data_IF_021808257068
#
_entry.id   IF_021808257068
#
_cell.length_a   1.000
_cell.length_b   1.000
_cell.length_c   1.000
_cell.angle_alpha   90.00
_cell.angle_beta   90.00
_cell.angle_gamma   90.00
#
_symmetry.space_group_name_H-M   'P 1'
#
loop_
_entity.id
_entity.type
_entity.pdbx_description
1 polymer ?
#
# COMPACT_ATOMS: atom_id res chain seq x y z
N UNK A 1 55.56 -16.60 11.24
CA UNK A 1 54.14 -16.55 11.60
C UNK A 1 53.86 -15.02 11.61
N UNK A 2 53.20 -14.24 10.60
CA UNK A 2 52.66 -12.99 11.23
C UNK A 2 50.83 -13.64 10.51
N UNK A 3 49.81 -13.64 10.93
CA UNK A 3 48.42 -14.20 10.46
C UNK A 3 47.96 -12.89 10.04
N UNK A 4 47.04 -13.29 9.08
CA UNK A 4 46.10 -12.48 8.23
C UNK A 4 45.44 -11.72 9.17
N UNK A 5 44.78 -10.64 8.42
CA UNK A 5 43.91 -9.55 9.31
C UNK A 5 42.68 -9.99 8.98
N UNK A 6 41.76 -9.84 10.01
CA UNK A 6 40.40 -10.46 10.52
C UNK A 6 39.20 -9.69 10.27
N UNK A 7 39.55 -8.62 9.57
CA UNK A 7 39.10 -7.20 9.04
C UNK A 7 37.84 -7.99 7.54
N UNK A 8 36.82 -8.41 7.46
CA UNK A 8 35.54 -8.30 6.22
C UNK A 8 34.79 -8.83 6.97
N UNK A 9 33.88 -8.51 7.99
CA UNK A 9 32.86 -8.52 8.78
C UNK A 9 31.77 -8.45 7.36
N UNK A 10 31.37 -9.59 6.67
CA UNK A 10 29.83 -9.09 6.15
C UNK A 10 29.07 -9.89 7.43
N UNK A 11 28.74 -8.78 8.26
CA UNK A 11 27.58 -8.50 9.00
C UNK A 11 27.09 -7.87 8.25
N UNK A 12 26.08 -8.62 7.18
CA UNK A 12 25.13 -8.83 6.84
C UNK A 12 23.93 -8.82 8.09
N UNK A 13 23.87 -7.73 8.17
CA UNK A 13 22.58 -7.19 8.90
C UNK A 13 21.62 -7.15 8.08
N UNK A 14 20.55 -8.18 9.30
CA UNK A 14 19.50 -8.43 8.85
C UNK A 14 18.61 -7.58 9.72
N UNK A 15 18.64 -6.10 8.80
CA UNK A 15 18.06 -5.02 9.39
C UNK A 15 16.70 -5.47 8.46
N UNK A 16 15.56 -6.26 9.89
CA UNK A 16 14.26 -5.38 9.53
C UNK A 16 13.70 -4.83 8.33
N UNK A 17 13.15 -6.24 7.46
CA UNK A 17 12.84 -5.54 5.78
C UNK A 17 11.85 -4.46 6.45
N UNK A 18 12.01 -3.37 6.35
CA UNK A 18 10.84 -2.44 6.19
C UNK A 18 10.13 -2.70 5.14
N UNK A 19 9.28 -3.64 5.13
CA UNK A 19 8.37 -3.71 4.06
C UNK A 19 8.29 -2.68 3.12
N UNK A 20 8.58 -2.75 1.92
CA UNK A 20 8.94 -1.67 1.18
C UNK A 20 7.36 -1.31 0.87
N UNK A 21 6.76 -0.45 1.27
CA UNK A 21 5.53 -0.24 0.46
C UNK A 21 4.40 -0.67 -0.62
N UNK A 22 3.98 -1.94 -0.64
CA UNK A 22 3.80 -2.42 -1.81
C UNK A 22 3.24 -1.52 -2.67
N UNK A 23 3.73 -1.58 -3.95
CA UNK A 23 2.95 -0.66 -5.19
C UNK A 23 1.16 -0.14 -4.69
N UNK A 24 0.61 -1.56 -4.38
CA UNK A 24 -1.11 -1.21 -3.80
C UNK A 24 -0.98 0.11 -2.94
N UNK A 25 -0.27 -0.23 -1.65
CA UNK A 25 -0.58 0.81 -0.88
C UNK A 25 -0.54 2.23 -0.98
N UNK A 26 0.67 2.64 -1.85
CA UNK A 26 1.20 3.46 -1.86
C UNK A 26 0.07 4.14 -2.78
N UNK A 27 -0.43 3.59 -4.35
CA UNK A 27 -1.58 3.42 -5.10
C UNK A 27 -2.62 4.18 -4.43
N UNK A 28 -2.78 3.60 -3.44
CA UNK A 28 -4.25 3.75 -2.31
C UNK A 28 -4.55 4.43 -1.82
N UNK A 29 -3.25 4.83 -0.97
CA UNK A 29 -3.47 5.99 -0.20
C UNK A 29 -3.23 7.32 -1.17
N UNK A 30 -2.52 7.48 -2.46
CA UNK A 30 -2.84 8.37 -3.44
C UNK A 30 -3.66 8.78 -3.78
N UNK A 31 -4.62 7.43 -4.20
CA UNK A 31 -6.50 7.71 -4.44
C UNK A 31 -7.18 8.27 -3.64
N UNK A 32 -7.09 8.21 -2.49
CA UNK A 32 -7.85 8.66 -1.35
C UNK A 32 -7.24 10.27 -1.17
N UNK A 33 -5.54 10.66 -1.35
CA UNK A 33 -5.69 11.23 -1.12
C UNK A 33 -6.09 12.88 -2.03
N UNK A 34 -6.39 12.45 -3.51
CA UNK A 34 -7.54 12.89 -4.17
C UNK A 34 -9.01 13.56 -4.13
N UNK A 35 -9.22 14.98 -3.22
CA UNK A 35 -9.82 15.63 -3.34
C UNK A 35 -10.96 16.00 -4.53
N UNK A 36 -10.38 15.58 -5.50
CA UNK A 36 -11.69 15.56 -6.83
C UNK A 36 -12.60 14.35 -6.75
N UNK A 37 -12.05 13.28 -6.12
CA UNK A 37 -12.79 12.11 -5.88
C UNK A 37 -13.63 12.13 -4.36
N UNK A 38 -13.06 12.71 -3.40
CA UNK A 38 -13.91 12.65 -2.25
C UNK A 38 -15.24 12.20 -2.12
N UNK A 39 -16.52 12.01 -3.32
CA UNK A 39 -17.65 11.49 -3.88
C UNK A 39 -17.92 10.40 -3.91
N UNK A 40 -16.67 9.87 -4.15
CA UNK A 40 -16.73 8.33 -4.27
C UNK A 40 -15.77 8.06 -3.28
N UNK A 41 -14.55 8.38 -2.76
CA UNK A 41 -14.06 8.02 -1.85
C UNK A 41 -12.77 9.10 -1.25
N UNK A 42 -12.90 9.15 0.38
CA UNK A 42 -12.48 10.12 1.28
C UNK A 42 -12.15 9.66 1.86
N UNK A 43 -10.68 10.23 2.74
CA UNK A 43 -10.44 10.16 4.00
C UNK A 43 -11.67 10.64 5.09
N UNK A 44 -11.70 9.66 6.46
CA UNK A 44 -12.29 10.63 7.82
C UNK A 44 -11.42 11.75 7.88
N UNK A 45 -12.43 12.51 9.06
CA UNK A 45 -12.52 13.75 9.61
C UNK A 45 -10.73 13.60 10.24
N UNK A 46 -10.17 12.48 10.57
CA UNK A 46 -8.88 11.83 11.42
C UNK A 46 -7.85 11.63 10.66
N UNK A 47 -8.46 11.08 9.34
CA UNK A 47 -7.35 11.17 8.32
C UNK A 47 -6.65 9.44 8.63
N UNK A 48 -7.35 8.83 9.95
CA UNK A 48 -6.94 7.56 10.11
C UNK A 48 -7.20 6.32 9.40
N UNK A 49 -8.50 6.79 8.12
CA UNK A 49 -9.58 5.50 7.56
C UNK A 49 -10.10 6.28 6.58
N UNK A 50 -9.94 5.26 5.84
CA UNK A 50 -10.64 6.17 4.45
C UNK A 50 -12.44 5.18 4.34
N UNK A 51 -13.31 6.20 3.54
CA UNK A 51 -14.46 6.12 3.26
C UNK A 51 -14.86 5.85 1.62
N UNK A 52 -15.35 4.64 1.44
CA UNK A 52 -15.73 4.41 0.43
C UNK A 52 -17.71 4.94 0.20
N UNK A 53 -17.65 5.96 -0.44
CA UNK A 53 -19.19 6.24 -0.51
C UNK A 53 -19.67 5.71 -1.56
N UNK A 54 -19.64 5.04 -3.02
CA UNK A 54 -19.99 4.71 -3.96
C UNK A 54 -19.02 3.71 -4.41
N UNK A 55 -19.24 2.43 -3.53
CA UNK A 55 -18.45 0.91 -4.21
C UNK A 55 -18.37 0.98 -6.04
N UNK A 56 -19.49 1.15 -6.66
CA UNK A 56 -20.05 0.85 -7.83
C UNK A 56 -19.12 1.70 -8.95
N UNK A 57 -18.87 3.16 -8.47
CA UNK A 57 -18.57 4.14 -9.22
C UNK A 57 -17.22 3.53 -8.83
N UNK A 58 -16.42 3.62 -7.63
CA UNK A 58 -15.05 3.36 -7.46
C UNK A 58 -14.32 2.20 -8.21
N UNK A 59 -15.55 0.75 -8.45
CA UNK A 59 -15.07 -0.31 -8.95
C UNK A 59 -15.35 -0.03 -10.72
N UNK A 60 -15.94 0.84 -11.01
CA UNK A 60 -16.03 1.24 -12.78
C UNK A 60 -15.28 2.14 -13.14
N UNK A 61 -14.95 3.39 -12.45
CA UNK A 61 -13.96 4.37 -12.69
C UNK A 61 -12.86 4.65 -12.11
N UNK A 62 -12.72 4.38 -10.69
CA UNK A 62 -11.26 4.58 -10.15
C UNK A 62 -10.16 3.22 -10.16
N UNK A 63 -10.95 1.94 -10.16
CA UNK A 63 -10.08 0.67 -10.36
C UNK A 63 -9.59 0.69 -11.49
N UNK A 64 -10.31 0.81 -12.38
CA UNK A 64 -9.26 0.64 -13.98
C UNK A 64 -8.55 2.09 -14.13
N UNK A 65 -8.55 2.95 -13.48
CA UNK A 65 -7.36 3.86 -13.66
C UNK A 65 -6.00 3.57 -12.98
N UNK A 66 -6.27 3.08 -11.78
CA UNK A 66 -5.17 3.07 -11.10
C UNK A 66 -4.48 1.61 -10.86
N UNK A 67 -5.24 0.53 -11.27
CA UNK A 67 -5.26 -1.02 -11.39
C UNK A 67 -5.62 -1.61 -12.17
N UNK A 68 -5.22 -2.76 -12.37
CA UNK A 68 -5.37 -3.27 -13.59
C UNK A 68 -6.87 -4.32 -13.45
N UNK A 69 -7.71 -4.15 -12.96
CA UNK A 69 -9.00 -4.61 -12.75
C UNK A 69 -9.89 -3.80 -12.25
N UNK A 70 -11.18 -4.15 -12.49
CA UNK A 70 -12.12 -3.43 -11.45
C UNK A 70 -13.02 -4.00 -10.62
N UNK A 71 -12.56 -4.86 -10.24
CA UNK A 71 -13.23 -5.83 -9.34
C UNK A 71 -12.57 -5.03 -7.41
N UNK A 72 -13.84 -4.53 -7.41
CA UNK A 72 -14.04 -4.08 -5.38
C UNK A 72 -13.19 -5.31 -4.88
N UNK A 73 -14.15 -6.54 -4.83
CA UNK A 73 -13.48 -7.47 -3.87
C UNK A 73 -12.49 -7.99 -4.23
N UNK A 74 -11.84 -8.06 -5.24
CA UNK A 74 -9.81 -8.10 -5.56
C UNK A 74 -9.24 -6.80 -4.91
N UNK A 75 -9.93 -5.70 -4.55
CA UNK A 75 -9.44 -4.29 -4.04
C UNK A 75 -9.01 -4.94 -2.44
N UNK A 76 -10.69 -5.33 -2.16
CA UNK A 76 -10.52 -5.40 -0.48
C UNK A 76 -9.69 -6.74 -0.09
N UNK A 77 -9.56 -7.64 -0.93
CA UNK A 77 -8.80 -8.57 -0.94
C UNK A 77 -7.45 -8.04 -0.59
N UNK A 78 -7.02 -7.24 -1.43
CA UNK A 78 -5.38 -7.17 -1.01
C UNK A 78 -5.15 -6.20 0.13
N UNK A 79 -6.54 -5.09 0.55
CA UNK A 79 -6.72 -4.83 1.76
C UNK A 79 -6.47 -5.26 3.07
N UNK A 80 -7.14 -6.55 2.74
CA UNK A 80 -7.11 -7.78 3.97
C UNK A 80 -5.31 -8.75 4.44
N UNK A 81 -4.97 -8.83 3.36
CA UNK A 81 -3.80 -9.14 3.16
C UNK A 81 -2.71 -8.22 4.47
N UNK A 82 -2.55 -7.12 4.52
CA UNK A 82 -1.64 -5.70 5.22
C UNK A 82 -2.98 -5.50 6.83
N UNK A 83 -4.04 -6.06 6.50
CA UNK A 83 -5.09 -5.78 8.25
C UNK A 83 -4.43 -6.95 8.92
N UNK A 84 -4.57 -8.56 8.36
CA UNK A 84 -4.03 -9.92 9.00
C UNK A 84 -2.90 -9.99 9.46
N UNK A 85 -2.08 -9.31 8.93
CA UNK A 85 -0.53 -9.18 9.09
C UNK A 85 -0.25 -8.79 10.57
#
# INVERSE_FOLDING_TARGET
MNSPPVDAMITGESSSQRSIPTPFLTKTFNLVEDSSIDDVISWNEDGSSFIVWNPTDFAKDLLPKHFKHNNFSSFVRQLNTYVRL
#
